data_IF_395927186132
#
_entry.id   IF_395927186132
#
_cell.length_a   1.000
_cell.length_b   1.000
_cell.length_c   1.000
_cell.angle_alpha   90.00
_cell.angle_beta   90.00
_cell.angle_gamma   90.00
#
_symmetry.space_group_name_H-M   'P 1'
#
loop_
_entity.id
_entity.type
_entity.pdbx_description
1 polymer ?
#
# COMPACT_ATOMS: atom_id res chain seq x y z
N UNK A 1 -2.77 -12.44 -4.13
CA UNK A 1 -2.28 -13.28 -5.15
C UNK A 1 -0.71 -12.77 -4.54
N UNK A 2 -0.02 -11.49 -5.63
CA UNK A 2 0.55 -10.64 -5.56
C UNK A 2 1.94 -11.09 -4.56
N UNK A 3 1.04 -10.71 -3.23
CA UNK A 3 1.70 -10.62 -1.94
C UNK A 3 2.47 -11.97 -1.85
N UNK A 4 1.76 -13.08 -1.71
CA UNK A 4 2.04 -14.74 -1.80
C UNK A 4 2.71 -15.25 -2.44
N UNK A 5 3.51 -14.48 -4.03
CA UNK A 5 4.25 -15.16 -4.57
C UNK A 5 5.53 -14.81 -3.82
N UNK A 6 6.00 -13.19 -3.42
CA UNK A 6 7.08 -13.16 -2.87
C UNK A 6 7.14 -13.44 -1.63
N UNK A 7 6.33 -13.52 -0.38
CA UNK A 7 6.39 -13.96 0.73
C UNK A 7 5.36 -15.19 1.58
N UNK A 8 5.59 -15.77 2.43
CA UNK A 8 4.87 -16.98 2.88
C UNK A 8 4.44 -16.49 3.67
N UNK A 9 2.60 -16.09 4.28
CA UNK A 9 2.28 -15.45 5.12
C UNK A 9 1.14 -16.55 6.10
N UNK A 10 1.39 -16.92 7.41
CA UNK A 10 1.22 -17.46 8.36
C UNK A 10 -0.66 -17.20 8.25
N UNK A 11 -1.03 -16.15 8.29
CA UNK A 11 -2.16 -15.50 8.63
C UNK A 11 -2.26 -14.97 7.21
N UNK A 12 -3.97 -14.68 7.55
CA UNK A 12 -4.07 -13.28 6.39
C UNK A 12 -5.51 -12.62 7.19
N UNK A 13 -5.36 -11.75 6.83
CA UNK A 13 -6.79 -10.92 7.44
C UNK A 13 -7.45 -9.62 6.74
N UNK A 14 -8.64 -9.36 7.07
CA UNK A 14 -9.20 -8.64 5.69
C UNK A 14 -10.17 -7.63 6.80
N UNK A 15 -11.01 -6.29 6.56
CA UNK A 15 -11.25 -5.60 6.60
C UNK A 15 -12.17 -4.85 5.65
N UNK A 16 -13.16 -4.50 5.93
CA UNK A 16 -14.24 -3.70 4.81
C UNK A 16 -15.05 -3.00 5.82
N UNK A 17 -15.62 -1.20 5.56
CA UNK A 17 -16.70 -0.68 6.06
C UNK A 17 -18.07 -1.87 5.84
N UNK A 18 -17.83 -2.33 4.90
CA UNK A 18 -19.18 -3.28 4.68
C UNK A 18 -18.97 -5.04 4.87
N UNK A 19 -18.85 -5.03 6.16
CA UNK A 19 -19.26 -6.55 6.79
C UNK A 19 -19.32 -7.74 5.80
N UNK A 20 -20.20 -7.83 5.06
CA UNK A 20 -20.26 -8.88 3.82
C UNK A 20 -19.01 -8.75 2.72
N UNK A 21 -19.02 -8.00 2.24
CA UNK A 21 -17.54 -7.73 1.44
C UNK A 21 -16.63 -8.26 1.82
N UNK A 22 -15.88 -8.27 3.38
CA UNK A 22 -14.94 -8.55 4.22
C UNK A 22 -15.00 -10.33 4.33
N UNK A 23 -16.27 -10.69 4.88
CA UNK A 23 -16.77 -12.09 4.79
C UNK A 23 -16.41 -12.72 3.75
N UNK A 24 -16.88 -12.04 2.38
CA UNK A 24 -16.91 -12.90 1.33
C UNK A 24 -15.75 -12.91 0.73
N UNK A 25 -14.77 -11.95 1.09
CA UNK A 25 -13.65 -12.17 0.00
C UNK A 25 -12.71 -12.98 0.99
N UNK A 26 -12.93 -12.90 2.40
CA UNK A 26 -12.30 -13.78 3.75
C UNK A 26 -12.06 -15.17 2.50
N UNK A 27 -13.62 -15.40 2.84
CA UNK A 27 -13.96 -16.89 2.17
C UNK A 27 -13.00 -17.61 1.15
N UNK A 28 -13.40 -16.59 -0.10
CA UNK A 28 -12.61 -16.55 -1.26
C UNK A 28 -10.94 -17.25 -1.17
N UNK A 29 -10.16 -16.31 -0.74
CA UNK A 29 -8.83 -16.58 -1.03
C UNK A 29 -8.29 -16.64 0.42
N UNK A 30 -9.10 -17.79 1.40
CA UNK A 30 -8.99 -18.78 3.29
C UNK A 30 -8.36 -17.83 3.91
N UNK A 31 -8.91 -16.24 4.08
CA UNK A 31 -8.52 -15.41 4.90
C UNK A 31 -9.30 -15.40 6.25
N UNK A 32 -9.32 -14.53 7.43
CA UNK A 32 -10.18 -13.99 8.37
C UNK A 32 -10.51 -12.39 8.53
N UNK A 33 -11.94 -12.49 8.52
CA UNK A 33 -12.77 -10.96 9.00
C UNK A 33 -12.78 -10.49 10.28
N UNK A 34 -12.35 -9.23 10.57
CA UNK A 34 -12.51 -8.88 11.43
C UNK A 34 -12.25 -7.86 11.35
N UNK A 35 -12.17 -6.76 12.75
CA UNK A 35 -12.68 -5.36 12.51
C UNK A 35 -11.00 -4.65 12.01
N UNK A 36 -11.17 -3.42 11.42
CA UNK A 36 -9.70 -2.66 11.34
C UNK A 36 -8.44 -2.61 11.81
N UNK A 37 -9.22 -2.28 13.35
CA UNK A 37 -8.11 -2.20 14.46
C UNK A 37 -6.97 -4.17 14.75
N UNK A 38 -8.04 -4.66 15.00
CA UNK A 38 -7.73 -5.79 14.83
C UNK A 38 -6.79 -6.87 13.62
N UNK A 39 -7.34 -6.53 12.06
CA UNK A 39 -6.75 -6.54 10.90
C UNK A 39 -5.11 -5.50 11.06
N UNK A 40 -4.97 -5.04 11.72
CA UNK A 40 -3.42 -4.53 12.03
C UNK A 40 -2.65 -4.62 12.89
N UNK A 41 -3.46 -5.06 14.07
CA UNK A 41 -2.41 -5.09 15.41
C UNK A 41 -1.79 -6.56 15.10
N UNK A 42 -0.45 -6.39 15.12
CA UNK A 42 0.07 -7.66 14.71
C UNK A 42 1.02 -7.81 13.45
N UNK A 43 0.25 -7.33 12.58
CA UNK A 43 0.59 -7.35 11.33
C UNK A 43 1.73 -6.82 10.81
N UNK A 44 2.49 -7.41 10.43
CA UNK A 44 3.75 -7.48 9.44
C UNK A 44 3.56 -6.72 8.19
N UNK A 45 2.75 -7.20 7.39
CA UNK A 45 2.37 -6.07 6.41
C UNK A 45 0.83 -6.02 5.91
N UNK A 46 0.72 -4.85 5.94
CA UNK A 46 -0.70 -4.16 5.74
C UNK A 46 -0.70 -3.82 4.36
N UNK A 47 -2.15 -3.90 3.70
CA UNK A 47 -2.47 -3.21 2.52
C UNK A 47 -3.50 -2.39 2.69
N UNK A 48 -3.83 -1.06 2.19
CA UNK A 48 -4.97 -0.39 2.52
C UNK A 48 -5.18 0.24 0.93
N UNK A 49 -6.44 -0.45 0.50
CA UNK A 49 -7.03 -0.20 -0.75
C UNK A 49 -8.44 0.12 -1.08
N UNK A 50 -8.98 0.92 -0.44
CA UNK A 50 -10.11 1.62 0.01
C UNK A 50 -10.08 3.45 -1.41
N UNK A 51 -11.65 3.37 -1.05
CA UNK A 51 -12.33 4.60 -1.57
C UNK A 51 -12.55 5.96 -0.20
N UNK A 52 -11.60 5.56 0.88
CA UNK A 52 -11.99 5.97 1.49
C UNK A 52 -11.61 7.51 1.82
N UNK A 53 -12.56 8.63 2.44
CA UNK A 53 -11.91 10.23 2.32
C UNK A 53 -11.51 10.51 3.68
N UNK A 54 -11.70 9.94 4.51
CA UNK A 54 -10.89 9.96 5.69
C UNK A 54 -10.25 8.88 6.02
N UNK A 55 -9.09 8.96 7.39
CA UNK A 55 -8.09 7.99 7.96
C UNK A 55 -8.80 7.15 8.15
N UNK A 56 -8.37 5.62 7.67
CA UNK A 56 -8.89 4.48 8.44
C UNK A 56 -7.74 3.46 9.21
N UNK A 57 -6.88 3.76 8.91
CA UNK A 57 -5.42 3.25 9.38
C UNK A 57 -5.07 4.36 10.08
N UNK A 58 -4.86 3.96 11.52
CA UNK A 58 -3.92 4.81 12.49
C UNK A 58 -2.93 4.28 12.71
N UNK A 59 -1.81 4.93 12.96
CA UNK A 59 -1.00 4.92 13.14
C UNK A 59 -0.09 4.29 14.47
N UNK A 60 -1.09 4.58 15.60
CA UNK A 60 -1.28 4.03 16.82
C UNK A 60 -1.35 1.75 16.74
N UNK A 61 -2.08 2.13 15.82
CA UNK A 61 -2.21 0.14 15.47
C UNK A 61 -0.80 -1.02 14.95
N UNK A 62 -0.43 -0.05 14.07
CA UNK A 62 0.93 -0.17 13.18
C UNK A 62 1.89 -1.42 14.35
N UNK A 63 2.24 -2.33 14.12
CA UNK A 63 3.22 -2.75 14.77
C UNK A 63 5.08 -2.45 14.18
N UNK A 64 5.51 -1.90 15.31
CA UNK A 64 6.56 -1.43 14.60
C UNK A 64 7.58 -2.06 13.92
N UNK A 65 8.55 -1.63 13.21
CA UNK A 65 9.17 -2.42 11.63
C UNK A 65 7.99 -3.13 10.92
N UNK A 66 6.85 -2.59 10.90
CA UNK A 66 5.52 -3.62 10.10
C UNK A 66 6.05 -2.67 8.51
N UNK A 67 5.21 -2.99 7.41
CA UNK A 67 5.73 -1.76 5.84
C UNK A 67 4.12 -2.17 5.83
N UNK A 68 3.57 -0.85 5.02
CA UNK A 68 2.41 -0.20 4.71
C UNK A 68 2.25 -0.25 3.07
N UNK A 69 1.72 -0.72 2.38
CA UNK A 69 1.13 -0.66 1.07
C UNK A 69 -0.07 0.30 1.35
N UNK A 70 0.08 1.72 0.50
CA UNK A 70 -0.96 2.62 0.84
C UNK A 70 -1.52 2.64 -0.54
N UNK A 71 -2.56 2.46 -0.97
CA UNK A 71 -2.71 2.25 -2.60
C UNK A 71 -4.25 3.17 -3.07
N UNK A 72 -5.04 3.10 -2.37
CA UNK A 72 -5.79 4.00 -2.45
C UNK A 72 -6.05 5.81 -2.25
N UNK A 73 -6.87 6.61 -1.68
CA UNK A 73 -7.02 7.82 -1.83
C UNK A 73 -5.80 8.54 -2.49
N UNK A 74 -5.89 8.51 -4.11
CA UNK A 74 -5.29 8.98 -5.18
C UNK A 74 -6.10 10.44 -5.75
N UNK A 75 -6.61 11.42 -4.19
CA UNK A 75 -7.31 12.64 -4.22
C UNK A 75 -6.93 13.18 -3.38
N UNK A 76 -6.49 14.71 -3.60
CA UNK A 76 -5.61 15.79 -2.62
C UNK A 76 -6.29 15.65 -1.69
N UNK A 77 -7.59 15.64 -1.43
CA UNK A 77 -8.44 15.48 -0.14
C UNK A 77 -9.04 14.48 0.60
N UNK A 78 -8.40 13.24 -0.01
CA UNK A 78 -8.77 11.79 0.27
C UNK A 78 -7.92 11.45 1.20
N UNK A 79 -7.88 10.39 2.28
CA UNK A 79 -7.27 9.82 3.05
C UNK A 79 -7.31 8.39 3.05
N UNK A 80 -6.40 7.60 3.75
CA UNK A 80 -6.42 6.43 4.31
C UNK A 80 -6.03 6.23 5.43
N UNK A 81 -4.76 6.96 5.59
CA UNK A 81 -3.50 7.28 6.93
C UNK A 81 -3.90 8.15 7.60
N UNK A 82 -3.90 7.65 8.88
CA UNK A 82 -3.92 9.23 9.99
C UNK A 82 -2.71 9.84 9.72
N UNK A 83 -2.04 10.62 10.28
CA UNK A 83 -0.99 11.83 10.69
C UNK A 83 0.19 11.32 11.26
N UNK A 84 0.18 10.10 12.48
CA UNK A 84 0.74 9.13 13.18
C UNK A 84 1.17 8.44 12.37
N UNK A 85 0.66 7.68 11.41
CA UNK A 85 0.65 6.82 10.65
C UNK A 85 1.88 7.46 9.54
N UNK A 86 1.62 8.55 8.75
CA UNK A 86 2.54 9.23 7.92
C UNK A 86 3.76 9.63 8.62
N UNK A 87 3.69 9.73 10.06
CA UNK A 87 5.17 10.49 10.30
C UNK A 87 6.01 9.60 9.91
N UNK A 88 5.73 7.83 9.84
CA UNK A 88 6.98 7.04 9.56
C UNK A 88 7.60 7.42 8.37
N UNK A 89 8.36 6.24 7.94
CA UNK A 89 9.22 6.34 6.86
C UNK A 89 8.63 6.19 5.53
N UNK A 90 8.22 7.26 4.95
CA UNK A 90 7.94 7.51 3.50
C UNK A 90 8.26 6.87 2.47
N UNK A 91 7.65 6.13 1.47
CA UNK A 91 8.26 5.56 0.14
C UNK A 91 7.25 5.97 -0.90
N UNK A 92 7.63 7.20 -1.97
CA UNK A 92 6.31 6.92 -3.04
C UNK A 92 6.95 6.45 -4.52
N UNK A 93 5.91 6.30 -4.99
CA UNK A 93 6.20 5.77 -6.68
C UNK A 93 6.51 6.63 -7.51
N UNK A 94 5.68 8.47 -7.46
CA UNK A 94 6.29 9.83 -8.11
C UNK A 94 6.22 10.70 -6.80
N UNK A 95 7.43 11.40 -6.69
CA UNK A 95 6.81 12.74 -6.01
C UNK A 95 6.29 13.63 -6.33
N UNK A 96 6.45 13.67 -7.48
CA UNK A 96 5.66 15.00 -8.19
C UNK A 96 3.95 14.88 -8.21
N UNK A 97 4.09 13.16 -8.29
CA UNK A 97 2.40 12.76 -8.03
C UNK A 97 2.10 12.50 -6.47
N UNK A 98 3.04 12.35 -5.87
CA UNK A 98 2.94 12.05 -4.55
C UNK A 98 2.11 13.73 -3.81
N UNK A 99 2.87 14.97 -4.39
CA UNK A 99 2.64 15.98 -3.51
C UNK A 99 1.56 17.25 -4.72
N UNK A 100 0.81 16.18 -5.55
CA UNK A 100 0.07 16.66 -6.48
C UNK A 100 -1.37 15.98 -6.35
N UNK A 101 -1.45 14.89 -5.35
CA UNK A 101 -2.58 13.54 -5.92
C UNK A 101 -2.71 13.19 -4.67
N UNK A 102 -2.07 12.81 -3.57
CA UNK A 102 -2.01 12.21 -2.16
C UNK A 102 -2.50 12.85 -1.23
N UNK A 103 -3.92 12.60 -0.46
CA UNK A 103 -4.22 13.46 0.32
C UNK A 103 -3.25 13.15 1.71
N UNK A 104 -3.23 11.76 1.67
CA UNK A 104 -2.49 11.18 2.91
C UNK A 104 -1.13 12.07 3.11
N UNK A 105 -0.28 12.30 1.74
CA UNK A 105 0.75 13.25 2.06
C UNK A 105 0.74 14.31 1.78
N UNK A 106 -0.27 15.32 0.95
CA UNK A 106 -0.39 16.63 1.23
C UNK A 106 -1.01 17.40 2.57
N UNK A 107 -1.87 16.50 3.08
CA UNK A 107 -2.92 16.75 4.54
C UNK A 107 -1.77 16.48 5.38
N UNK A 108 -1.02 15.86 5.89
CA UNK A 108 0.20 15.21 6.58
C UNK A 108 1.19 16.00 7.02
N UNK A 109 1.30 16.51 5.58
CA UNK A 109 2.68 17.20 5.56
C UNK A 109 3.80 16.58 5.61
N UNK A 110 3.55 15.19 5.22
CA UNK A 110 4.76 13.86 5.58
C UNK A 110 5.81 14.31 4.86
N UNK A 111 7.15 13.95 5.35
CA UNK A 111 8.43 14.32 4.24
C UNK A 111 8.60 12.75 3.72
N UNK A 112 8.48 12.92 2.16
CA UNK A 112 8.77 11.67 1.35
C UNK A 112 10.61 11.26 1.74
N UNK A 113 10.52 10.08 1.86
CA UNK A 113 12.47 9.89 2.48
C UNK A 113 12.45 9.47 0.70
N UNK A 114 11.60 8.69 -0.17
CA UNK A 114 12.51 8.41 -1.17
C UNK A 114 11.50 7.90 -2.32
N UNK A 115 11.92 8.11 -3.64
CA UNK A 115 10.59 7.37 -4.67
C UNK A 115 11.67 5.54 -4.67
N UNK A 116 10.71 4.71 -5.18
CA UNK A 116 11.04 3.30 -5.28
C UNK A 116 11.70 3.12 -5.86
N UNK A 117 11.54 3.36 -7.25
CA UNK A 117 12.61 3.96 -8.08
C UNK A 117 14.14 4.20 -7.35
N UNK A 118 14.75 4.77 -6.23
CA UNK A 118 16.07 5.13 -5.98
C UNK A 118 16.25 4.14 -5.00
N UNK A 119 14.91 3.23 -4.24
CA UNK A 119 15.32 2.20 -3.28
C UNK A 119 15.28 1.00 -3.92
N UNK A 120 14.96 0.97 -5.34
CA UNK A 120 15.16 -0.23 -5.70
C UNK A 120 16.84 -0.42 -6.87
N UNK A 121 16.98 0.53 -6.79
CA UNK A 121 18.29 1.23 -7.69
C UNK A 121 19.62 1.16 -6.40
N UNK A 122 19.66 0.80 -5.15
CA UNK A 122 20.19 1.22 -3.96
C UNK A 122 21.26 2.43 -3.87
N UNK A 123 20.00 3.75 -4.25
CA UNK A 123 20.75 4.96 -4.24
C UNK A 123 19.97 5.83 -2.83
N UNK A 124 19.72 4.94 -1.87
CA UNK A 124 19.49 5.61 -0.93
C UNK A 124 19.79 4.00 0.21
N UNK A 125 20.01 4.45 1.51
CA UNK A 125 19.97 3.57 2.46
C UNK A 125 19.08 2.66 2.72
N UNK A 126 18.81 1.34 3.04
CA UNK A 126 17.93 0.48 3.25
C UNK A 126 17.18 1.10 4.68
N UNK A 127 16.08 0.27 4.90
CA UNK A 127 14.92 0.96 6.23
C UNK A 127 14.77 -0.55 6.90
N UNK A 128 14.94 -1.58 6.57
CA UNK A 128 14.43 -2.47 6.74
C UNK A 128 14.04 -2.32 8.19
N UNK A 129 14.31 -2.24 9.08
CA UNK A 129 14.16 -1.97 10.49
C UNK A 129 13.27 -0.90 11.05
N UNK A 130 12.58 -0.06 10.26
CA UNK A 130 11.30 1.11 10.36
C UNK A 130 10.19 0.44 10.06
N UNK A 131 9.29 1.06 10.72
CA UNK A 131 7.84 1.07 10.10
C UNK A 131 8.23 1.71 8.78
N UNK A 132 7.62 1.20 7.64
CA UNK A 132 7.77 1.68 6.52
C UNK A 132 6.32 2.19 5.59
N UNK A 133 6.21 3.42 4.93
CA UNK A 133 4.55 3.10 3.93
C UNK A 133 5.21 3.68 2.66
N UNK A 134 4.96 2.63 1.43
CA UNK A 134 4.86 2.49 0.51
C UNK A 134 3.91 3.71 -0.16
N UNK A 135 3.69 4.84 -0.17
CA UNK A 135 2.64 5.46 -1.41
C UNK A 135 2.52 5.32 -2.93
N UNK A 136 1.27 4.87 -2.94
CA UNK A 136 1.36 4.28 -4.42
C UNK A 136 0.14 5.19 -4.80
N UNK A 137 -0.07 5.44 -6.18
CA UNK A 137 -0.45 6.20 -7.43
C UNK A 137 -1.05 5.82 -8.66
N UNK A 138 0.22 5.15 -8.91
CA UNK A 138 0.42 4.47 -10.51
C UNK A 138 1.29 5.54 -11.19
N UNK A 139 1.79 4.53 -12.29
CA UNK A 139 2.20 6.03 -12.87
C UNK A 139 2.68 4.75 -14.35
N UNK A 140 2.01 5.65 -15.32
CA UNK A 140 1.61 5.31 -16.84
C UNK A 140 2.94 4.42 -17.59
N UNK A 141 4.12 4.67 -16.65
CA UNK A 141 5.36 3.61 -16.99
C UNK A 141 5.04 1.80 -16.64
N UNK A 142 4.01 2.30 -15.45
CA UNK A 142 4.29 0.54 -14.80
C UNK A 142 2.72 -0.02 -16.00
N UNK A 143 1.85 0.49 -16.54
CA UNK A 143 1.26 0.38 -17.65
C UNK A 143 1.58 -0.26 -18.63
N UNK A 144 2.76 0.74 -19.46
CA UNK A 144 3.48 0.44 -20.64
C UNK A 144 4.01 -0.65 -20.48
N UNK A 145 4.92 -0.92 -19.48
CA UNK A 145 5.61 -2.47 -18.79
C UNK A 145 4.72 -3.67 -19.12
N UNK A 146 3.61 -3.55 -18.42
CA UNK A 146 2.69 -4.62 -18.17
C UNK A 146 1.79 -4.81 -19.55
N UNK A 147 1.93 -3.92 -20.25
CA UNK A 147 1.05 -4.34 -21.89
C UNK A 147 1.87 -4.86 -22.75
N UNK A 148 3.22 -3.89 -22.67
CA UNK A 148 4.03 -4.64 -23.56
C UNK A 148 4.67 -6.43 -23.23
N UNK A 149 4.58 -6.38 -22.13
CA UNK A 149 4.31 -8.05 -21.69
C UNK A 149 3.67 -8.60 -22.28
N UNK A 150 2.48 -8.71 -22.06
CA UNK A 150 0.95 -8.73 -22.96
C UNK A 150 1.11 -8.84 -24.23
N UNK A 151 1.76 -7.95 -24.73
CA UNK A 151 1.75 -8.07 -26.06
C UNK A 151 2.87 -8.71 -26.65
N UNK A 152 3.79 -8.90 -26.08
CA UNK A 152 5.15 -9.70 -26.53
C UNK A 152 4.52 -11.15 -26.61
N UNK A 153 4.09 -11.54 -25.05
CA UNK A 153 3.22 -12.93 -25.25
C UNK A 153 2.99 -13.39 -26.18
N UNK A 154 1.10 -12.71 -27.00
CA UNK A 154 0.67 -12.91 -27.80
C UNK A 154 1.61 -13.11 -29.29
N UNK A 155 2.47 -12.60 -29.40
CA UNK A 155 3.16 -12.46 -30.87
C UNK A 155 4.14 -13.65 -30.39
N UNK A 156 4.58 -13.94 -29.70
CA UNK A 156 5.17 -15.53 -29.20
C UNK A 156 4.32 -16.44 -29.86
N UNK A 157 3.34 -16.44 -29.85
CA UNK A 157 2.21 -17.64 -29.59
C UNK A 157 2.05 -17.83 -31.40
N UNK A 158 2.21 -17.16 -32.08
CA UNK A 158 2.11 -17.03 -33.86
C UNK A 158 3.10 -17.31 -34.32
#
# INVERSE_FOLDING_TARGET
EALRLIRNFEEIRVWSPTCEHAEQFAKEIGAKAMSAEEAVRGADVIVTVTNSQTAMLKGSWLKPGCHVNAIGACRPDWRELDDDAMANVVFVDSREGALKESGDVILSGAKIYAELGKALAGKVPPRAKDTTIFKSLGMAVEDIAAALLVYRSVKTTS
#
